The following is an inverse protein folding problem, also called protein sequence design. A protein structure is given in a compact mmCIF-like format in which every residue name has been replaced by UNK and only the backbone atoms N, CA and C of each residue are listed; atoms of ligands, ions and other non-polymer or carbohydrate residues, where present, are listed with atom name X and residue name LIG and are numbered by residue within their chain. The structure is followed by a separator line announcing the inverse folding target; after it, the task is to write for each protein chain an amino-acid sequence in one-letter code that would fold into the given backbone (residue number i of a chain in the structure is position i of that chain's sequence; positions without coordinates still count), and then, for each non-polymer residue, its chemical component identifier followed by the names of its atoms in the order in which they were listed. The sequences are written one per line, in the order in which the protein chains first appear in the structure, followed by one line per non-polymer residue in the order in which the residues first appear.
data_IF_283056804829
#
_entry.id   IF_283056804829
#
_cell.length_a   1.000
_cell.length_b   1.000
_cell.length_c   1.000
_cell.angle_alpha   90.00
_cell.angle_beta   90.00
_cell.angle_gamma   90.00
#
_symmetry.space_group_name_H-M   'P 1'
#
loop_
_entity.id
_entity.type
_entity.pdbx_description
1 polymer ?
#
# COMPACT_ATOMS: atom_id res chain seq x y z
N UNK A 1 7.07 18.14 -19.52
CA UNK A 1 5.87 18.17 -18.34
C UNK A 1 5.18 17.18 -19.36
N UNK A 2 5.24 15.52 -18.52
CA UNK A 2 4.37 14.49 -18.71
C UNK A 2 3.06 15.06 -18.33
N UNK A 3 2.07 14.91 -19.25
CA UNK A 3 0.77 15.82 -19.15
C UNK A 3 0.32 14.07 -18.09
N UNK A 4 -1.46 14.39 -17.52
CA UNK A 4 -2.38 13.31 -17.53
C UNK A 4 -2.74 12.73 -18.88
N UNK A 5 -2.32 11.46 -18.86
CA UNK A 5 -2.43 10.36 -20.02
C UNK A 5 -4.40 10.43 -19.89
N UNK A 6 -4.82 10.11 -21.21
CA UNK A 6 -6.39 9.99 -21.70
C UNK A 6 -6.64 8.35 -20.11
N UNK A 7 -8.13 8.59 -19.62
CA UNK A 7 -8.63 7.45 -18.51
C UNK A 7 -8.51 6.50 -19.62
N UNK A 8 -8.12 5.37 -18.70
CA UNK A 8 -8.04 3.94 -19.02
C UNK A 8 -9.09 3.22 -18.50
N UNK A 9 -10.10 2.23 -18.39
CA UNK A 9 -10.36 1.12 -18.10
C UNK A 9 -9.98 0.56 -17.05
N UNK A 10 -10.53 0.45 -16.01
CA UNK A 10 -9.80 -0.79 -15.09
C UNK A 10 -10.35 -1.71 -15.02
N UNK A 11 -9.93 -3.11 -15.83
CA UNK A 11 -10.72 -4.32 -15.33
C UNK A 11 -10.92 -4.73 -14.13
N UNK A 12 -11.79 -5.38 -14.08
CA UNK A 12 -12.58 -6.53 -12.53
C UNK A 12 -12.67 -7.43 -13.08
N UNK A 13 -12.26 -8.46 -12.47
CA UNK A 13 -13.09 -9.92 -12.90
C UNK A 13 -14.52 -9.97 -12.41
N UNK A 14 -15.07 -10.45 -13.41
CA UNK A 14 -16.81 -10.60 -12.86
C UNK A 14 -17.33 -9.78 -11.96
N UNK A 15 -17.10 -8.21 -12.53
CA UNK A 15 -17.93 -7.08 -11.92
C UNK A 15 -19.27 -7.24 -12.52
N UNK A 16 -19.96 -7.03 -11.35
CA UNK A 16 -21.58 -6.48 -11.31
C UNK A 16 -22.09 -5.74 -10.17
N UNK A 17 -23.09 -4.75 -10.84
CA UNK A 17 -23.21 -4.36 -10.27
C UNK A 17 -24.68 -3.78 -10.34
N UNK A 18 -25.85 -4.14 -9.52
CA UNK A 18 -26.98 -3.88 -10.14
C UNK A 18 -27.96 -2.49 -9.46
N UNK A 19 -27.33 -1.36 -8.94
CA UNK A 19 -27.52 -0.45 -8.46
C UNK A 19 -27.07 0.47 -9.67
N UNK A 20 -27.24 1.43 -9.28
CA UNK A 20 -26.96 2.91 -10.36
C UNK A 20 -25.77 3.14 -9.82
N UNK A 21 -25.55 3.37 -8.53
CA UNK A 21 -24.30 3.75 -7.86
C UNK A 21 -23.63 2.96 -7.68
N UNK A 22 -22.26 3.16 -7.45
CA UNK A 22 -21.31 2.89 -6.91
C UNK A 22 -20.21 3.47 -6.78
N UNK A 23 -19.71 3.11 -5.45
CA UNK A 23 -18.18 4.12 -5.15
C UNK A 23 -16.88 3.25 -4.38
N UNK A 24 -15.92 3.50 -4.88
CA UNK A 24 -15.25 2.88 -4.58
C UNK A 24 -13.60 4.17 -3.82
N UNK A 25 -12.84 3.23 -3.20
CA UNK A 25 -11.62 3.32 -2.49
C UNK A 25 -10.25 2.52 -3.06
N UNK A 26 -9.23 3.03 -3.53
CA UNK A 26 -8.18 2.20 -3.84
C UNK A 26 -6.96 2.65 -2.91
N UNK A 27 -6.60 1.79 -2.57
CA UNK A 27 -5.06 1.58 -1.21
C UNK A 27 -4.24 2.77 -1.86
N UNK A 28 -3.09 3.10 -1.32
CA UNK A 28 -2.30 4.21 -1.67
C UNK A 28 -1.49 3.50 -2.68
N UNK A 29 -0.91 2.31 -2.61
CA UNK A 29 -0.43 1.68 -3.77
C UNK A 29 -1.05 0.89 -4.73
N UNK A 30 -2.23 1.14 -5.09
CA UNK A 30 -2.82 0.45 -5.83
C UNK A 30 -3.72 -0.79 -5.76
N UNK A 31 -2.88 -1.57 -4.65
CA UNK A 31 -3.17 -3.10 -4.72
C UNK A 31 -4.20 -3.51 -4.15
N UNK A 32 -4.89 -3.08 -3.31
CA UNK A 32 -6.57 -2.87 -2.92
C UNK A 32 -7.42 -1.97 -3.73
N UNK A 33 -8.82 -2.97 -4.31
CA UNK A 33 -9.81 -1.92 -4.37
C UNK A 33 -11.10 -2.34 -3.52
N UNK A 34 -11.49 -0.91 -2.67
CA UNK A 34 -12.91 -1.39 -1.84
C UNK A 34 -13.84 -0.76 -2.61
N UNK A 35 -14.71 -1.11 -2.91
CA UNK A 35 -16.10 -0.97 -3.51
C UNK A 35 -17.18 -1.29 -2.64
N UNK A 36 -18.77 -0.36 -2.85
CA UNK A 36 -19.99 -0.75 -2.45
C UNK A 36 -20.58 -0.55 -3.86
N UNK A 37 -21.38 -2.07 -3.37
CA UNK A 37 -21.60 -2.62 -4.80
C UNK A 37 -23.51 -3.30 -4.52
N UNK A 38 -24.46 -3.29 -5.07
CA UNK A 38 -25.27 -4.20 -4.50
C UNK A 38 -25.40 -5.14 -5.62
N UNK A 39 -25.48 -6.71 -4.91
CA UNK A 39 -25.69 -7.62 -5.85
C UNK A 39 -26.24 -8.62 -5.27
N UNK A 40 -26.68 -9.86 -6.25
CA UNK A 40 -28.03 -11.07 -6.09
C UNK A 40 -27.49 -11.64 -4.70
N UNK A 41 -25.84 -11.99 -4.10
CA UNK A 41 -25.45 -12.41 -3.43
C UNK A 41 -25.45 -11.68 -2.28
N UNK A 42 -25.52 -9.91 -2.33
CA UNK A 42 -25.60 -9.30 -1.27
C UNK A 42 -26.77 -9.11 -0.01
N UNK A 43 -26.49 -8.48 1.26
CA UNK A 43 -27.08 -8.45 2.15
C UNK A 43 -28.28 -7.15 1.90
N UNK A 44 -27.79 -5.83 1.25
CA UNK A 44 -28.76 -4.79 1.66
C UNK A 44 -29.03 -4.26 0.10
N UNK A 45 -28.70 -3.16 -0.13
CA UNK A 45 -29.06 -2.60 -1.13
C UNK A 45 -27.74 -2.70 -2.06
N UNK A 46 -26.61 -1.50 -0.91
CA UNK A 46 -25.17 -1.77 -1.31
C UNK A 46 -24.38 -2.03 0.02
N UNK A 47 -23.92 -3.21 -0.27
CA UNK A 47 -22.20 -3.95 0.43
C UNK A 47 -21.30 -3.57 0.01
N UNK A 48 -20.24 -3.49 1.10
CA UNK A 48 -18.81 -3.29 0.93
C UNK A 48 -17.66 -4.48 0.27
N UNK A 49 -17.50 -4.52 -0.82
CA UNK A 49 -16.61 -5.70 -1.26
C UNK A 49 -14.91 -5.02 -1.24
N UNK A 50 -14.43 -5.85 -1.87
CA UNK A 50 -12.59 -5.84 -1.95
C UNK A 50 -12.40 -6.51 -3.58
N UNK A 51 -11.54 -6.28 -3.98
CA UNK A 51 -11.08 -6.59 -4.84
C UNK A 51 -9.27 -6.27 -4.84
N UNK A 52 -8.30 -7.29 -5.32
CA UNK A 52 -7.24 -7.08 -5.52
C UNK A 52 -6.93 -7.11 -6.77
N UNK A 53 -5.50 -6.18 -6.83
CA UNK A 53 -4.80 -5.96 -8.27
C UNK A 53 -3.61 -7.36 -8.36
N UNK A 54 -3.96 -7.71 -9.68
CA UNK A 54 -3.28 -9.38 -9.83
C UNK A 54 -1.95 -9.05 -11.40
N UNK A 55 -1.52 -9.74 -11.72
CA UNK A 55 -0.53 -9.48 -12.26
C UNK A 55 -0.37 -9.14 -13.24
N UNK A 56 -1.60 -9.28 -14.38
CA UNK A 56 -2.32 -8.72 -15.55
C UNK A 56 -2.52 -7.55 -15.70
N UNK A 57 -2.47 -7.11 -14.03
CA UNK A 57 -3.05 -5.26 -14.33
C UNK A 57 -4.72 -5.32 -14.31
N UNK A 58 -5.42 -6.48 -14.27
CA UNK A 58 -6.69 -6.10 -13.47
C UNK A 58 -7.01 -6.73 -11.93
N UNK A 59 -7.77 -6.15 -11.65
CA UNK A 59 -8.66 -6.43 -10.35
C UNK A 59 -9.38 -7.73 -9.95
N UNK A 60 -8.95 -8.75 -9.45
CA UNK A 60 -9.77 -10.10 -8.91
C UNK A 60 -11.45 -9.84 -8.99
N UNK A 61 -11.90 -11.04 -8.65
CA UNK A 61 -13.80 -11.23 -8.35
C UNK A 61 -14.07 -10.41 -6.90
N UNK A 62 -14.35 -9.45 -6.87
CA UNK A 62 -15.47 -8.64 -5.73
C UNK A 62 -15.83 -9.74 -4.58
N UNK A 63 -15.01 -9.63 -3.59
CA UNK A 63 -15.15 -10.44 -2.49
C UNK A 63 -16.20 -9.78 -1.69
N UNK A 64 -17.25 -10.26 -1.13
CA UNK A 64 -17.94 -9.30 0.10
C UNK A 64 -17.46 -9.45 1.56
N UNK A 65 -17.46 -8.54 2.13
CA UNK A 65 -16.89 -8.30 3.62
C UNK A 65 -17.59 -9.15 5.11
N UNK A 66 -18.69 -9.46 4.35
CA UNK A 66 -19.51 -10.09 5.14
C UNK A 66 -20.27 -9.49 6.49
N UNK A 67 -21.00 -10.24 7.64
CA UNK A 67 -21.92 -9.81 7.70
C UNK A 67 -21.67 -9.44 9.17
N UNK A 68 -20.50 -8.94 9.44
CA UNK A 68 -19.94 -8.07 10.55
C UNK A 68 -20.22 -6.66 10.36
N UNK A 69 -20.05 -6.18 8.41
CA UNK A 69 -20.03 -4.73 8.38
C UNK A 69 -21.19 -5.09 7.59
N UNK A 70 -21.49 -5.68 6.07
CA UNK A 70 -22.57 -5.38 5.49
C UNK A 70 -23.48 -6.19 6.01
N UNK A 71 -25.15 -5.32 6.05
CA UNK A 71 -26.20 -5.14 6.37
C UNK A 71 -27.40 -5.14 5.75
N UNK A 72 -28.66 -4.99 6.13
CA UNK A 72 -29.85 -5.25 4.83
C UNK A 72 -30.26 -3.52 4.62
N UNK A 73 -29.10 -2.61 5.33
CA UNK A 73 -29.15 -1.32 4.76
C UNK A 73 -27.86 -1.14 3.46
N UNK A 74 -27.58 0.17 4.03
CA UNK A 74 -26.85 0.93 2.84
C UNK A 74 -25.18 0.72 3.38
N UNK A 75 -24.24 0.04 3.03
CA UNK A 75 -22.74 0.23 3.39
C UNK A 75 -21.97 1.55 2.27
N UNK A 76 -21.64 2.21 2.76
CA UNK A 76 -21.38 3.43 1.20
C UNK A 76 -20.38 4.59 1.76
N UNK A 77 -19.32 4.90 0.47
CA UNK A 77 -18.64 5.75 0.59
C UNK A 77 -17.45 5.25 1.49
N UNK A 78 -16.76 3.92 0.79
CA UNK A 78 -15.50 3.42 1.73
C UNK A 78 -14.59 4.11 1.67
N UNK A 79 -13.28 4.30 2.89
CA UNK A 79 -12.33 4.63 2.77
C UNK A 79 -11.24 3.89 3.73
N UNK A 80 -10.91 3.25 2.91
CA UNK A 80 -9.19 2.31 3.41
C UNK A 80 -8.09 2.88 4.03
N UNK A 81 -7.87 3.25 5.20
CA UNK A 81 -6.70 4.02 5.52
C UNK A 81 -5.66 3.30 5.33
N UNK A 82 -4.33 4.18 5.57
CA UNK A 82 -2.82 3.71 4.95
C UNK A 82 -2.24 2.62 5.31
N UNK A 83 -2.95 2.18 6.38
CA UNK A 83 -2.66 1.56 7.55
C UNK A 83 -3.09 -0.41 6.95
N UNK A 84 -4.15 -0.47 5.59
CA UNK A 84 -4.41 -1.03 4.89
C UNK A 84 -5.48 -2.21 6.21
N UNK A 85 -5.63 -1.67 7.15
CA UNK A 85 -6.66 -2.64 7.81
C UNK A 85 -8.17 -1.85 8.31
N UNK A 86 -8.07 -0.44 8.77
CA UNK A 86 -9.25 0.40 9.37
C UNK A 86 -10.22 0.79 7.79
N UNK A 87 -10.84 0.29 7.97
CA UNK A 87 -12.08 0.98 6.81
C UNK A 87 -13.26 1.94 7.42
N UNK A 88 -13.34 2.90 6.97
CA UNK A 88 -14.20 3.94 7.45
C UNK A 88 -15.45 4.29 6.45
N UNK A 89 -16.45 4.12 6.34
CA UNK A 89 -17.82 3.84 5.44
C UNK A 89 -19.25 4.77 6.15
N UNK A 90 -19.87 5.04 5.07
CA UNK A 90 -21.11 4.92 5.78
C UNK A 90 -22.45 3.82 5.77
N UNK A 91 -23.16 4.24 6.66
CA UNK A 91 -24.52 3.46 6.67
C UNK A 91 -25.84 3.81 7.23
N UNK A 92 -26.66 3.06 6.85
CA UNK A 92 -27.79 3.30 7.49
C UNK A 92 -28.55 1.91 8.21
N UNK A 93 -28.00 0.99 7.48
CA UNK A 93 -27.93 -0.34 9.01
C UNK A 93 -28.02 -0.90 10.49
N UNK A 94 -26.88 0.10 10.50
CA UNK A 94 -26.62 0.26 12.11
C UNK A 94 -27.39 1.04 13.04
N UNK A 95 -27.23 1.30 14.44
CA UNK A 95 -27.63 1.99 15.22
C UNK A 95 -26.76 3.19 15.21
N UNK A 96 -27.64 4.45 15.19
CA UNK A 96 -26.98 5.67 14.52
C UNK A 96 -27.90 6.96 14.95
N UNK A 97 -27.29 8.15 14.48
CA UNK A 97 -27.77 9.56 14.68
C UNK A 97 -28.89 9.88 13.74
N UNK A 98 -28.45 9.52 12.28
CA UNK A 98 -30.27 9.56 10.95
C UNK A 98 -29.46 8.96 10.42
N UNK A 99 -30.10 9.22 9.22
CA UNK A 99 -29.69 8.76 7.70
C UNK A 99 -28.78 7.66 7.55
N UNK A 100 -27.63 8.30 6.90
CA UNK A 100 -26.46 7.64 6.72
C UNK A 100 -25.36 8.36 7.82
N UNK A 101 -24.62 7.52 9.11
CA UNK A 101 -24.13 7.62 9.80
C UNK A 101 -22.26 7.10 9.40
N UNK A 102 -21.42 7.59 9.88
CA UNK A 102 -20.09 7.46 9.39
C UNK A 102 -19.66 6.25 10.52
N UNK A 103 -19.17 5.55 10.25
CA UNK A 103 -18.58 3.99 11.06
C UNK A 103 -16.89 3.74 10.42
N UNK A 104 -16.33 3.10 11.69
CA UNK A 104 -15.36 2.65 11.42
C UNK A 104 -14.84 1.14 12.03
N UNK A 105 -14.25 0.52 11.17
CA UNK A 105 -14.00 -1.23 11.87
C UNK A 105 -12.71 -1.33 11.26
N UNK A 106 -11.83 -2.34 12.31
CA UNK A 106 -10.58 -2.67 12.00
C UNK A 106 -11.07 -4.61 11.32
N UNK A 107 -10.03 -5.04 10.34
CA UNK A 107 -10.10 -6.33 9.72
C UNK A 107 -8.93 -6.83 10.78
N UNK A 108 -9.76 -8.44 11.32
CA UNK A 108 -9.17 -8.82 12.44
C UNK A 108 -7.85 -9.82 11.55
N UNK A 109 -8.25 -9.95 10.38
CA UNK A 109 -7.00 -11.10 9.27
C UNK A 109 -7.51 -10.76 7.84
N UNK A 110 -6.93 -11.74 7.08
CA UNK A 110 -6.50 -11.68 5.88
C UNK A 110 -7.62 -12.08 5.11
N UNK A 111 -8.83 -12.52 5.89
CA UNK A 111 -9.87 -13.23 4.87
C UNK A 111 -10.79 -12.09 4.47
N UNK A 112 -10.67 -11.08 4.96
CA UNK A 112 -11.41 -9.58 4.58
C UNK A 112 -13.14 -9.43 5.29
N UNK A 113 -13.30 -10.80 5.92
CA UNK A 113 -14.67 -10.96 6.21
C UNK A 113 -14.51 -11.25 7.84
N UNK A 114 -13.45 -11.11 8.47
CA UNK A 114 -13.29 -10.95 9.88
C UNK A 114 -13.05 -9.71 10.23
N UNK A 115 -14.05 -8.49 10.74
CA UNK A 115 -14.00 -7.32 11.08
C UNK A 115 -14.28 -7.12 12.96
N UNK A 116 -13.79 -6.16 13.71
CA UNK A 116 -14.22 -5.45 14.84
C UNK A 116 -15.96 -5.36 14.34
N UNK A 117 -16.40 -5.28 15.33
CA UNK A 117 -18.09 -4.16 15.09
C UNK A 117 -17.63 -2.91 15.30
N UNK A 118 -18.25 -2.46 14.06
CA UNK A 118 -18.13 -1.16 13.46
C UNK A 118 -18.80 -0.08 14.55
N UNK A 119 -17.81 0.97 15.19
CA UNK A 119 -17.99 2.34 16.03
C UNK A 119 -18.34 3.26 15.31
N UNK A 120 -19.35 3.44 15.63
CA UNK A 120 -20.04 4.83 15.36
C UNK A 120 -19.43 5.98 15.81
N UNK A 121 -18.89 7.14 14.98
CA UNK A 121 -18.00 8.19 15.36
C UNK A 121 -18.47 9.20 15.84
N UNK A 122 -19.69 9.13 16.64
CA UNK A 122 -20.53 9.57 17.34
C UNK A 122 -20.83 11.52 16.73
N UNK A 123 -21.52 12.19 17.35
CA UNK A 123 -22.39 13.27 16.99
C UNK A 123 -21.41 14.56 16.69
N UNK A 124 -19.75 14.13 16.93
CA UNK A 124 -19.29 15.18 16.68
C UNK A 124 -19.09 14.74 14.64
N UNK A 125 -19.12 13.81 14.50
CA UNK A 125 -19.14 13.51 13.04
C UNK A 125 -20.39 13.33 12.26
N UNK A 126 -21.29 12.22 13.12
CA UNK A 126 -22.84 12.20 12.56
C UNK A 126 -24.00 12.70 13.12
N UNK A 127 -25.00 13.03 11.91
CA UNK A 127 -25.96 14.11 12.63
C UNK A 127 -26.71 13.16 12.19
N UNK A 128 -28.21 13.85 12.43
CA UNK A 128 -29.62 13.20 12.30
C UNK A 128 -30.01 12.94 10.43
N UNK A 129 -29.06 13.75 9.35
CA UNK A 129 -28.83 13.96 8.17
C UNK A 129 -27.99 12.57 7.18
N UNK A 130 -27.58 13.73 6.35
CA UNK A 130 -26.29 12.27 5.62
C UNK A 130 -24.69 12.65 6.24
N UNK A 131 -24.25 11.92 6.67
CA UNK A 131 -22.42 12.28 6.96
C UNK A 131 -22.09 10.90 5.74
N UNK A 132 -21.18 11.31 5.07
CA UNK A 132 -20.96 10.22 3.83
C UNK A 132 -19.25 11.13 3.43
N UNK A 133 -18.52 10.19 2.94
CA UNK A 133 -17.21 10.67 2.38
C UNK A 133 -16.37 10.53 3.13
N UNK A 134 -16.24 10.24 4.61
CA UNK A 134 -15.00 10.01 5.54
C UNK A 134 -13.97 9.94 4.86
N UNK A 135 -12.71 10.60 4.85
CA UNK A 135 -11.51 10.31 4.52
C UNK A 135 -10.78 10.75 5.67
N UNK A 136 -9.46 10.76 5.88
CA UNK A 136 -8.19 11.19 6.46
C UNK A 136 -6.73 11.29 6.22
N UNK A 137 -6.37 12.05 6.85
CA UNK A 137 -4.72 12.59 6.34
C UNK A 137 -3.63 11.42 7.06
N UNK A 138 -2.84 11.20 6.53
CA UNK A 138 -1.94 9.92 6.06
C UNK A 138 -1.31 9.85 7.86
N UNK A 139 -1.18 11.16 8.30
CA UNK A 139 -0.68 11.33 9.93
C UNK A 139 -1.95 10.35 10.40
N UNK A 140 -2.83 10.64 10.14
CA UNK A 140 -4.38 9.56 11.11
C UNK A 140 -4.30 11.29 11.81
N UNK A 141 -4.35 12.56 11.79
CA UNK A 141 -4.84 13.70 12.92
C UNK A 141 -5.97 14.27 12.22
N UNK A 142 -5.67 14.65 11.37
CA UNK A 142 -7.49 15.33 10.60
C UNK A 142 -8.07 14.20 9.59
N UNK A 143 -9.50 14.33 9.93
CA UNK A 143 -10.22 13.82 8.90
C UNK A 143 -10.84 14.55 8.11
N UNK A 144 -11.79 14.36 7.26
CA UNK A 144 -12.69 15.66 6.34
C UNK A 144 -13.40 14.36 5.67
N UNK A 145 -14.96 15.12 6.29
CA UNK A 145 -15.98 14.39 5.68
C UNK A 145 -17.19 15.24 4.90
N UNK A 146 -18.35 14.93 4.35
CA UNK A 146 -19.40 15.86 3.70
C UNK A 146 -20.52 15.22 4.38
N UNK A 147 -21.11 16.26 4.96
CA UNK A 147 -22.23 16.65 6.18
C UNK A 147 -23.57 17.52 5.49
N UNK A 148 -24.75 17.07 5.73
CA UNK A 148 -25.80 17.82 5.55
C UNK A 148 -26.44 18.71 6.55
N UNK A 149 -25.63 18.81 7.85
CA UNK A 149 -25.98 19.13 8.62
C UNK A 149 -26.20 20.85 8.99
N UNK A 150 -25.69 21.45 8.04
CA UNK A 150 -26.12 22.98 7.57
C UNK A 150 -27.66 23.60 7.70
N UNK A 151 -28.13 22.80 6.68
CA UNK A 151 -29.12 22.89 5.61
C UNK A 151 -29.88 21.39 5.80
N UNK A 152 -29.83 20.73 5.79
CA UNK A 152 -30.22 19.32 5.30
C UNK A 152 -30.92 19.01 3.93
N UNK A 153 -29.86 19.80 2.44
CA UNK A 153 -30.44 19.76 1.26
C UNK A 153 -29.03 19.47 0.79
N UNK A 154 -27.70 20.30 1.25
CA UNK A 154 -26.97 20.17 0.25
C UNK A 154 -25.69 19.70 1.54
N UNK A 155 -24.38 18.68 0.59
CA UNK A 155 -23.46 18.18 1.57
C UNK A 155 -22.21 19.33 1.43
N UNK A 156 -22.01 19.57 3.04
CA UNK A 156 -20.88 21.05 2.84
C UNK A 156 -19.77 19.46 3.45
N UNK A 157 -18.54 20.02 3.06
CA UNK A 157 -17.22 19.58 3.42
C UNK A 157 -16.75 20.33 5.03
N UNK A 158 -16.66 19.24 5.96
CA UNK A 158 -16.07 19.38 7.03
C UNK A 158 -14.37 18.55 7.48
N UNK A 159 -14.05 19.37 8.61
CA UNK A 159 -12.26 18.84 9.03
C UNK A 159 -12.63 18.80 10.46
N UNK A 160 -12.37 17.80 10.48
CA UNK A 160 -12.40 17.41 12.27
C UNK A 160 -10.70 17.17 12.73
N UNK A 161 -10.20 17.49 14.27
CA UNK A 161 -8.82 16.52 14.64
C UNK A 161 -9.68 14.98 14.59
N UNK A 162 -9.15 13.99 14.44
CA UNK A 162 -9.35 12.68 14.66
C UNK A 162 -9.61 12.30 16.08
N UNK A 163 -10.51 11.96 16.30
CA UNK A 163 -10.73 11.40 17.97
C UNK A 163 -9.96 9.71 17.76
N UNK A 164 -9.33 9.93 19.04
CA UNK A 164 -8.19 8.72 19.53
C UNK A 164 -9.00 7.51 19.40
N UNK A 165 -10.14 7.29 19.34
CA UNK A 165 -10.53 5.92 19.23
C UNK A 165 -10.79 5.49 17.89
N UNK A 166 -11.17 6.72 16.71
CA UNK A 166 -11.27 6.22 15.52
C UNK A 166 -9.77 6.08 15.02
N UNK A 167 -8.31 6.27 15.38
CA UNK A 167 -7.30 6.46 14.96
C UNK A 167 -7.05 4.57 14.10
N UNK A 168 -6.51 4.91 12.79
CA UNK A 168 -5.95 3.39 12.36
C UNK A 168 -4.41 3.32 12.90
N UNK A 169 -4.04 2.15 12.87
CA UNK A 169 -2.30 2.08 13.30
C UNK A 169 -1.80 2.51 12.78
N UNK A 170 -0.53 2.78 13.24
CA UNK A 170 0.77 3.82 13.05
C UNK A 170 1.20 2.87 11.95
N UNK A 171 1.49 3.96 11.06
CA UNK A 171 2.65 3.55 9.19
C UNK A 171 3.47 4.06 9.55
N UNK A 172 4.65 3.73 8.94
CA UNK A 172 5.75 4.52 8.30
C UNK A 172 5.79 4.75 7.18
N UNK A 173 5.95 6.06 6.59
CA UNK A 173 6.46 6.24 4.74
C UNK A 173 7.85 6.05 5.07
N UNK A 174 8.20 5.40 4.17
CA UNK A 174 9.70 5.39 3.62
C UNK A 174 9.55 5.85 2.33
N UNK A 175 10.12 6.76 1.87
CA UNK A 175 10.60 7.53 0.92
C UNK A 175 12.31 7.86 0.48
N UNK A 176 12.44 8.34 -0.90
CA UNK A 176 13.63 8.67 -1.36
C UNK A 176 13.53 8.55 -2.80
N UNK A 177 15.02 8.79 -3.45
CA UNK A 177 15.23 8.55 -4.67
C UNK A 177 15.69 7.45 -5.19
N UNK A 178 16.16 6.69 -6.04
CA UNK A 178 16.44 6.00 -7.05
C UNK A 178 17.40 6.23 -7.99
N UNK A 179 18.54 6.65 -8.15
CA UNK A 179 19.69 7.30 -8.90
C UNK A 179 20.96 5.77 -9.62
N UNK A 180 21.35 6.50 -10.53
CA UNK A 180 22.55 5.92 -11.05
C UNK A 180 23.48 5.60 -10.25
N UNK A 181 23.79 4.97 -10.16
CA UNK A 181 25.45 4.43 -9.17
C UNK A 181 26.62 4.97 -9.86
N UNK A 182 26.66 5.14 -11.48
CA UNK A 182 27.73 5.90 -11.66
C UNK A 182 28.09 7.71 -11.75
N UNK A 183 26.82 7.85 -12.17
CA UNK A 183 26.21 9.33 -12.81
C UNK A 183 25.50 9.92 -11.31
N UNK A 184 24.98 9.10 -10.09
CA UNK A 184 24.43 9.80 -9.17
C UNK A 184 23.11 10.41 -9.58
N UNK A 185 22.44 10.44 -10.83
CA UNK A 185 21.25 11.06 -11.16
C UNK A 185 20.63 10.39 -11.14
N UNK A 186 19.30 10.83 -10.40
CA UNK A 186 17.87 10.23 -10.43
C UNK A 186 17.70 9.50 -11.82
N UNK A 187 17.10 8.30 -11.40
CA UNK A 187 16.30 7.65 -12.33
C UNK A 187 15.05 7.31 -12.31
N UNK A 188 13.95 6.55 -13.58
CA UNK A 188 12.50 6.03 -13.23
C UNK A 188 13.08 4.95 -12.59
N UNK A 189 12.35 3.90 -11.63
CA UNK A 189 12.50 2.83 -11.42
C UNK A 189 11.47 2.32 -10.71
N UNK A 190 11.09 0.86 -10.99
CA UNK A 190 10.18 0.30 -10.15
C UNK A 190 10.39 -0.04 -9.07
N UNK A 191 9.68 -0.36 -7.71
CA UNK A 191 10.04 -0.91 -6.67
C UNK A 191 8.71 -2.16 -6.28
N UNK A 192 9.18 -3.11 -5.44
CA UNK A 192 8.09 -3.91 -5.51
C UNK A 192 8.54 -4.30 -3.71
N UNK A 193 7.72 -4.66 -3.13
CA UNK A 193 7.69 -4.91 -1.27
C UNK A 193 7.19 -6.22 -1.21
N UNK A 194 7.73 -7.18 -0.66
CA UNK A 194 7.04 -7.99 -0.16
C UNK A 194 7.35 -8.31 1.42
N UNK A 195 6.66 -8.62 2.20
CA UNK A 195 6.75 -9.08 4.09
C UNK A 195 7.60 -10.58 3.48
N UNK A 196 8.36 -10.78 4.38
CA UNK A 196 9.24 -11.72 4.63
C UNK A 196 8.76 -12.66 5.37
N UNK A 197 7.75 -12.62 6.31
CA UNK A 197 6.95 -13.31 7.17
C UNK A 197 5.56 -14.33 6.28
N UNK A 198 5.10 -13.10 5.47
CA UNK A 198 4.18 -13.79 4.82
C UNK A 198 4.76 -13.42 2.85
N UNK A 199 4.70 -13.81 2.11
CA UNK A 199 5.24 -13.86 0.93
C UNK A 199 3.95 -13.10 0.09
N UNK A 200 3.46 -12.51 0.19
CA UNK A 200 2.10 -11.58 -0.44
C UNK A 200 2.56 -10.68 -1.11
N UNK A 201 2.86 -10.04 -2.08
CA UNK A 201 3.19 -8.70 -2.52
C UNK A 201 2.10 -7.90 -1.54
N UNK A 202 3.23 -6.85 -1.37
CA UNK A 202 2.41 -5.99 -0.34
C UNK A 202 2.77 -4.68 -0.63
N UNK A 203 2.90 -4.49 -1.93
CA UNK A 203 3.10 -2.81 -2.42
C UNK A 203 3.87 -2.82 -3.58
N UNK A 204 3.48 -1.83 -4.52
CA UNK A 204 4.12 -1.10 -5.27
C UNK A 204 4.31 0.09 -5.76
N UNK A 205 5.49 0.94 -6.04
CA UNK A 205 5.85 2.24 -6.01
C UNK A 205 6.25 2.32 -7.51
N UNK A 206 6.54 3.67 -8.05
CA UNK A 206 7.20 3.56 -8.96
C UNK A 206 8.16 4.72 -8.52
N UNK A 207 9.55 5.19 -8.87
CA UNK A 207 10.36 6.50 -8.56
C UNK A 207 10.22 6.99 -9.47
N UNK A 208 10.08 8.23 -9.83
CA UNK A 208 10.30 9.07 -10.55
C UNK A 208 11.80 9.84 -10.22
N UNK A 209 12.43 10.63 -11.42
CA UNK A 209 13.24 11.42 -12.11
C UNK A 209 13.30 12.54 -10.30
N UNK A 210 11.86 13.42 -11.21
CA UNK A 210 11.26 14.62 -10.47
C UNK A 210 10.80 14.17 -8.98
N UNK A 211 10.45 13.33 -8.60
CA UNK A 211 9.79 13.10 -7.43
C UNK A 211 10.15 12.13 -6.49
N UNK A 212 10.91 11.12 -7.08
CA UNK A 212 11.28 9.91 -5.95
C UNK A 212 10.38 9.08 -6.04
N UNK A 213 10.58 8.57 -5.12
CA UNK A 213 9.22 7.72 -4.68
C UNK A 213 8.75 7.78 -3.52
N UNK A 214 7.37 7.18 -2.64
CA UNK A 214 6.79 6.80 -1.20
C UNK A 214 6.54 6.09 -1.60
N UNK A 215 6.20 5.32 -0.39
CA UNK A 215 5.61 4.09 0.14
C UNK A 215 5.20 4.05 1.49
N UNK A 216 3.88 3.38 1.47
CA UNK A 216 3.31 3.27 3.04
C UNK A 216 3.77 1.85 3.43
N UNK A 217 4.57 1.36 4.67
CA UNK A 217 4.62 0.36 5.71
C UNK A 217 4.35 0.52 6.64
N UNK A 218 3.34 -0.64 7.00
CA UNK A 218 1.70 -0.87 7.14
C UNK A 218 2.35 -1.80 9.42
N UNK A 219 3.26 -2.29 9.07
CA UNK A 219 3.64 -3.21 10.46
C UNK A 219 4.73 -3.43 10.53
N UNK A 220 5.34 -3.52 12.20
CA UNK A 220 6.72 -4.40 12.09
C UNK A 220 7.19 -5.01 11.32
N UNK A 221 8.31 -5.80 11.04
CA UNK A 221 8.95 -6.68 10.51
C UNK A 221 9.98 -6.51 9.56
N UNK A 222 10.20 -7.33 8.48
CA UNK A 222 11.16 -7.53 7.76
C UNK A 222 10.68 -7.32 6.51
N UNK A 223 11.19 -6.56 5.31
CA UNK A 223 10.33 -6.22 4.18
C UNK A 223 12.19 -6.43 3.33
N UNK A 224 11.19 -7.29 2.03
CA UNK A 224 12.28 -7.62 0.54
C UNK A 224 11.79 -6.14 -0.10
N UNK A 225 12.83 -5.53 -0.73
CA UNK A 225 12.57 -5.06 -1.62
C UNK A 225 13.36 -5.00 -3.08
N UNK A 226 12.50 -5.23 -4.07
CA UNK A 226 13.21 -5.13 -5.20
C UNK A 226 13.34 -3.73 -6.02
N UNK A 227 14.18 -3.43 -6.42
CA UNK A 227 13.97 -2.22 -7.53
C UNK A 227 14.71 -2.61 -8.50
N UNK A 228 14.06 -2.33 -9.64
CA UNK A 228 14.52 -2.42 -11.12
C UNK A 228 13.88 -1.36 -12.03
N UNK A 229 15.20 -1.33 -13.04
CA UNK A 229 14.87 0.05 -14.05
C UNK A 229 15.07 -0.64 -15.62
N UNK A 230 14.43 -0.36 -16.48
CA UNK A 230 14.80 -0.44 -18.14
C UNK A 230 16.88 -0.32 -17.77
N UNK A 231 17.58 -0.91 -18.13
CA UNK A 231 18.80 -0.87 -18.33
C UNK A 231 19.80 -0.93 -16.95
N UNK A 232 19.38 -1.75 -16.22
CA UNK A 232 19.73 -1.75 -14.90
C UNK A 232 20.06 -2.83 -14.64
N UNK A 233 20.48 -3.47 -13.19
CA UNK A 233 20.37 -4.41 -12.93
C UNK A 233 19.73 -4.45 -11.57
N UNK A 234 19.01 -5.18 -11.34
CA UNK A 234 18.00 -5.15 -10.49
C UNK A 234 18.67 -5.38 -8.53
N UNK A 235 18.41 -5.12 -8.22
CA UNK A 235 18.59 -4.43 -6.31
C UNK A 235 17.37 -5.13 -5.96
N UNK A 236 17.93 -5.85 -4.91
CA UNK A 236 17.12 -6.66 -4.17
C UNK A 236 18.05 -6.24 -2.93
N UNK A 237 17.20 -5.84 -1.91
CA UNK A 237 17.35 -5.48 -0.24
C UNK A 237 16.37 -5.89 0.56
N UNK A 238 16.77 -5.39 1.70
CA UNK A 238 16.03 -6.22 3.37
C UNK A 238 15.98 -4.92 4.07
N UNK A 239 14.60 -4.06 4.43
CA UNK A 239 14.46 -3.23 5.64
C UNK A 239 13.67 -4.17 6.73
N UNK A 240 14.28 -3.87 8.27
CA UNK A 240 13.61 -4.04 9.29
C UNK A 240 12.98 -3.07 9.72
N UNK A 241 11.91 -3.15 10.37
CA UNK A 241 10.96 -2.01 10.98
C UNK A 241 11.27 -2.72 12.31
N UNK A 242 11.48 -2.28 13.29
CA UNK A 242 11.71 -2.75 14.79
C UNK A 242 10.40 -2.34 15.65
N UNK A 243 10.42 -0.91 15.72
CA UNK A 243 9.10 -0.27 16.11
C UNK A 243 9.01 0.89 15.30
N UNK A 244 7.50 1.30 15.58
CA UNK A 244 6.14 1.90 15.26
C UNK A 244 6.19 2.72 16.33
N UNK A 245 6.33 4.23 16.65
CA UNK A 245 5.78 5.38 17.46
C UNK A 245 5.27 6.33 16.99
N UNK A 246 3.73 6.16 16.76
CA UNK A 246 2.73 6.78 15.92
C UNK A 246 3.37 6.99 14.15
N UNK A 247 3.25 8.05 13.61
CA UNK A 247 3.16 7.86 11.98
C UNK A 247 4.62 8.40 12.16
N UNK A 248 5.53 7.90 10.95
CA UNK A 248 7.24 8.33 11.00
C UNK A 248 7.43 7.97 9.40
N UNK A 249 8.73 8.72 9.45
CA UNK A 249 9.13 9.11 7.88
C UNK A 249 10.44 8.51 7.97
N UNK A 250 11.24 7.45 7.08
CA UNK A 250 12.27 7.15 6.66
C UNK A 250 12.77 7.93 5.51
N UNK A 251 13.73 8.50 5.16
CA UNK A 251 14.04 8.58 3.77
C UNK A 251 15.50 7.81 3.59
N UNK A 252 15.45 6.89 2.83
CA UNK A 252 16.49 5.30 2.35
C UNK A 252 16.42 5.91 1.16
N UNK A 253 17.83 6.07 0.00
CA UNK A 253 18.00 6.50 -0.96
C UNK A 253 18.63 4.99 -1.92
N UNK A 254 18.08 4.57 -2.77
CA UNK A 254 18.95 3.23 -3.73
C UNK A 254 19.40 3.79 -4.90
N UNK A 255 20.62 3.24 -4.72
CA UNK A 255 21.46 2.93 -6.39
C UNK A 255 21.24 1.66 -7.08
N UNK A 256 21.07 1.83 -8.39
CA UNK A 256 21.29 0.52 -9.76
C UNK A 256 22.87 1.15 -10.48
N UNK A 257 22.64 -0.16 -10.49
CA UNK A 257 23.92 -0.17 -11.72
C UNK A 257 23.49 -0.49 -13.06
N UNK A 258 24.05 0.18 -13.76
CA UNK A 258 23.66 0.48 -15.03
C UNK A 258 24.51 -1.07 -15.70
N UNK A 259 23.83 -1.32 -16.77
CA UNK A 259 24.44 -2.56 -17.46
C UNK A 259 24.77 -2.27 -18.75
N UNK A 260 25.94 -1.85 -18.58
CA UNK A 260 27.58 -1.79 -19.39
C UNK A 260 28.16 -2.61 -19.45
N UNK A 261 28.63 -3.03 -20.76
CA UNK A 261 29.52 -4.31 -21.12
C UNK A 261 31.33 -3.31 -19.97
N UNK A 262 32.06 -4.33 -20.14
CA UNK A 262 33.36 -3.65 -19.06
C UNK A 262 32.89 -3.19 -17.66
N UNK A 263 31.77 -2.87 -17.16
CA UNK A 263 31.70 -2.34 -15.95
C UNK A 263 32.23 -3.29 -14.97
N UNK A 264 33.43 -2.84 -13.88
CA UNK A 264 34.05 -3.01 -12.67
C UNK A 264 33.24 -3.23 -11.73
N UNK A 265 32.66 -4.06 -11.07
CA UNK A 265 32.12 -4.03 -9.75
C UNK A 265 32.86 -4.56 -8.69
N UNK A 266 33.04 -3.17 -7.61
CA UNK A 266 34.07 -3.49 -6.76
C UNK A 266 33.62 -3.87 -5.30
N UNK A 267 34.08 -5.45 -5.15
CA UNK A 267 33.16 -6.09 -3.75
C UNK A 267 34.15 -5.67 -2.68
N UNK A 268 33.62 -4.49 -1.65
CA UNK A 268 33.97 -3.96 -0.22
C UNK A 268 33.23 -5.00 0.52
N UNK A 269 34.01 -5.19 1.56
CA UNK A 269 33.91 -6.44 2.83
C UNK A 269 33.94 -7.91 2.61
N UNK A 270 34.76 -8.19 1.65
CA UNK A 270 35.02 -9.84 1.69
C UNK A 270 36.31 -9.89 2.36
N UNK A 271 36.40 -10.55 4.32
CA UNK A 271 36.92 -10.86 4.97
C UNK A 271 37.44 -12.17 5.07
N UNK A 272 38.91 -12.62 5.54
CA UNK A 272 39.60 -13.36 5.94
C UNK A 272 39.79 -12.85 7.13
N UNK A 273 39.37 -14.33 8.28
CA UNK A 273 39.91 -14.59 9.52
C UNK A 273 41.47 -14.09 9.45
N UNK A 274 42.24 -13.63 10.64
CA UNK A 274 43.56 -13.04 10.78
C UNK A 274 44.36 -14.61 11.00
N UNK A 275 45.35 -13.99 9.72
CA UNK A 275 45.82 -15.48 9.50
C UNK A 275 45.62 -17.44 8.92
N UNK A 276 44.45 -17.09 8.45
CA UNK A 276 43.43 -18.01 8.17
C UNK A 276 43.18 -17.41 6.67
N UNK A 277 42.73 -18.72 5.73
CA UNK A 277 42.04 -18.93 4.43
C UNK A 277 40.33 -18.71 4.83
N UNK A 278 40.06 -19.08 6.01
CA UNK A 278 38.71 -18.77 6.40
C UNK A 278 37.97 -17.17 5.94
N UNK A 279 37.25 -17.29 5.29
CA UNK A 279 35.88 -16.11 5.55
C UNK A 279 35.69 -15.87 6.78
N UNK A 280 35.28 -14.49 7.42
CA UNK A 280 34.67 -13.94 8.13
C UNK A 280 32.93 -14.19 8.08
N UNK A 281 32.57 -14.43 9.15
CA UNK A 281 31.04 -14.78 8.94
C UNK A 281 29.99 -13.34 8.33
N UNK A 282 30.71 -12.04 8.12
CA UNK A 282 30.26 -10.60 7.78
C UNK A 282 30.54 -11.08 6.23
N UNK A 283 31.37 -11.55 5.51
CA UNK A 283 32.22 -11.82 4.03
C UNK A 283 30.69 -12.71 3.71
N UNK A 284 30.19 -13.78 3.85
CA UNK A 284 28.83 -14.52 3.91
C UNK A 284 27.74 -13.27 3.29
N UNK A 285 27.16 -12.58 4.00
CA UNK A 285 26.19 -11.69 3.71
C UNK A 285 26.62 -10.80 2.37
N UNK A 286 27.76 -10.39 2.37
CA UNK A 286 28.15 -10.12 0.69
C UNK A 286 28.20 -10.72 -0.21
N UNK A 287 28.53 -12.04 -0.06
CA UNK A 287 28.88 -13.14 -1.01
C UNK A 287 27.30 -13.21 -1.54
N UNK A 288 26.06 -13.08 -0.32
CA UNK A 288 24.84 -13.97 -0.91
C UNK A 288 24.33 -12.88 -1.46
N UNK A 289 24.79 -11.50 -1.45
CA UNK A 289 24.35 -10.25 -2.21
C UNK A 289 24.82 -10.40 -3.77
N UNK A 290 25.97 -10.94 -4.03
CA UNK A 290 26.53 -11.53 -5.46
C UNK A 290 25.81 -12.35 -6.18
N UNK A 291 25.16 -13.41 -4.55
CA UNK A 291 24.99 -14.61 -5.80
C UNK A 291 23.29 -14.46 -6.18
N UNK A 292 22.61 -13.49 -5.25
CA UNK A 292 21.14 -13.14 -5.55
C UNK A 292 20.98 -12.20 -6.75
N UNK A 293 22.54 -10.94 -6.72
CA UNK A 293 22.70 -10.29 -8.08
C UNK A 293 22.89 -11.20 -9.48
N UNK A 294 23.84 -11.91 -9.02
CA UNK A 294 24.20 -13.19 -10.37
C UNK A 294 22.85 -14.00 -11.02
N UNK A 295 21.82 -14.37 -9.76
CA UNK A 295 20.46 -15.17 -9.79
C UNK A 295 19.96 -14.45 -10.56
N UNK A 296 19.47 -13.08 -10.26
CA UNK A 296 18.27 -11.88 -10.35
C UNK A 296 18.92 -11.33 -12.07
N UNK A 297 19.88 -11.49 -12.80
CA UNK A 297 20.95 -11.26 -13.52
C UNK A 297 20.74 -12.02 -15.01
N UNK A 298 21.05 -12.69 -14.66
CA UNK A 298 21.38 -14.39 -15.82
C UNK A 298 20.88 -15.66 -16.10
N UNK A 299 19.78 -15.43 -16.77
CA UNK A 299 19.21 -16.53 -17.02
C UNK A 299 20.54 -17.15 -18.47
N UNK A 300 20.99 -16.90 -19.02
CA UNK A 300 22.06 -17.55 -19.71
C UNK A 300 23.62 -16.76 -19.29
N UNK A 301 24.41 -18.47 -19.09
CA UNK A 301 25.91 -18.45 -18.59
C UNK A 301 26.58 -16.83 -18.83
N UNK A 302 26.84 -16.19 -17.43
CA UNK A 302 27.82 -15.00 -17.59
C UNK A 302 29.24 -15.65 -17.94
N UNK A 303 30.33 -14.85 -18.77
CA UNK A 303 31.59 -14.75 -18.56
C UNK A 303 31.96 -13.55 -17.77
N UNK A 304 32.56 -13.98 -16.20
CA UNK A 304 32.96 -13.11 -15.24
C UNK A 304 34.58 -13.33 -15.23
N UNK A 305 35.13 -12.04 -15.40
CA UNK A 305 36.22 -12.17 -14.65
C UNK A 305 36.51 -11.39 -13.44
N UNK A 306 37.09 -12.70 -12.49
CA UNK A 306 37.57 -12.17 -11.12
C UNK A 306 39.11 -11.55 -10.92
N UNK A 307 39.30 -10.37 -11.02
CA UNK A 307 40.92 -10.04 -11.07
C UNK A 307 40.83 -9.94 -9.52
N UNK A 308 41.96 -10.10 -8.82
CA UNK A 308 42.82 -10.10 -7.42
C UNK A 308 42.81 -8.53 -7.45
N UNK A 309 42.80 -8.06 -6.43
CA UNK A 309 43.34 -6.93 -6.26
C UNK A 309 44.65 -7.02 -5.36
#
# INVERSE_FOLDING_TARGET
MDGWTLPQPVKINNFSNLNQYNEFCISGDGGIMVMSLETSAGKGLLDLYVSFLQADGSYSTPKNFGSAINTAGNEMTPFLAADGKTIYFSSNGFPGYGNQDIFMAKRLDNSWTNWTEPLNLGSEVNTPEWDVYYSIDAKGEIAYFSSSKTNGTNLDIFSIKLPPQAKPEDVLWLKGVVSDRITSLPINADLTIKTISEPINFGFTNSSISSGYALILQQFGSYQIQISADGYYVNDTVITIDSLIGFDEIIKNFSLIPRKEGLIIEMKNILFKVNSSVLEDSSFQEIDKIVRFMKSTFSDTPHFLFQPI
#
